data_IF_838763454286
#
_entry.id   IF_838763454286
#
_cell.length_a   1.000
_cell.length_b   1.000
_cell.length_c   1.000
_cell.angle_alpha   90.00
_cell.angle_beta   90.00
_cell.angle_gamma   90.00
#
_symmetry.space_group_name_H-M   'P 1'
#
loop_
_entity.id
_entity.type
_entity.pdbx_description
1 polymer ?
#
# COMPACT_ATOMS: atom_id res chain seq x y z
N UNK A 1 -0.67 -1.15 24.23
CA UNK A 1 -0.20 -0.89 23.17
C UNK A 1 -0.84 0.16 22.17
N UNK A 2 -0.14 1.27 21.24
CA UNK A 2 -0.70 2.50 20.63
C UNK A 2 -1.26 1.60 19.30
N UNK A 3 -2.24 2.25 18.57
CA UNK A 3 -2.48 2.10 17.48
C UNK A 3 -1.59 3.12 16.66
N UNK A 4 -1.20 3.18 15.48
CA UNK A 4 -0.38 4.05 14.27
C UNK A 4 -0.87 3.49 13.29
N UNK A 5 -0.82 4.54 11.89
CA UNK A 5 -0.77 4.40 10.60
C UNK A 5 0.05 5.13 10.16
N UNK A 6 0.86 4.09 9.10
CA UNK A 6 2.06 3.62 8.41
C UNK A 6 1.73 4.38 6.98
N UNK A 7 2.43 4.96 6.52
CA UNK A 7 2.16 5.15 4.98
C UNK A 7 3.65 5.42 4.79
N UNK A 8 4.67 4.51 3.41
CA UNK A 8 5.65 5.06 3.15
C UNK A 8 6.05 4.56 1.53
N UNK A 9 6.51 5.54 0.72
CA UNK A 9 6.79 5.93 -0.14
C UNK A 9 7.92 5.14 -0.75
N UNK A 10 8.19 3.84 -1.91
CA UNK A 10 9.37 3.57 -1.53
C UNK A 10 9.69 3.62 -3.31
N UNK A 11 10.93 4.06 -3.76
CA UNK A 11 11.49 4.37 -5.20
C UNK A 11 11.07 2.94 -6.16
N UNK A 12 10.23 3.79 -7.04
CA UNK A 12 9.60 3.01 -8.48
C UNK A 12 10.56 1.68 -9.18
N UNK A 13 11.86 2.10 -9.07
CA UNK A 13 12.78 1.07 -9.56
C UNK A 13 13.00 -0.47 -8.37
N UNK A 14 12.98 -0.20 -7.19
CA UNK A 14 12.66 -0.98 -6.23
C UNK A 14 11.30 -1.31 -5.73
N UNK A 15 10.52 -1.29 -6.14
CA UNK A 15 9.50 -1.62 -6.58
C UNK A 15 8.85 -3.58 -6.43
N UNK A 16 10.20 -4.59 -6.96
CA UNK A 16 10.12 -5.51 -6.70
C UNK A 16 10.12 -5.89 -5.06
N UNK A 17 11.35 -5.45 -4.55
CA UNK A 17 11.59 -5.46 -3.48
C UNK A 17 10.75 -4.94 -1.89
N UNK A 18 9.31 -4.30 -2.38
CA UNK A 18 8.22 -4.36 -1.59
C UNK A 18 7.76 -4.91 -0.90
N UNK A 19 7.91 -6.27 -1.25
CA UNK A 19 6.95 -7.51 -0.10
C UNK A 19 8.40 -7.89 0.92
N UNK A 20 9.08 -8.27 0.36
CA UNK A 20 9.96 -8.52 1.19
C UNK A 20 10.40 -7.29 1.90
N UNK A 21 10.44 -6.35 1.92
CA UNK A 21 10.56 -5.11 3.00
C UNK A 21 9.05 -5.19 3.89
N UNK A 22 8.35 -5.27 3.46
CA UNK A 22 6.91 -5.67 4.30
C UNK A 22 7.02 -6.83 5.26
N UNK A 23 7.49 -8.01 4.73
CA UNK A 23 7.74 -8.98 5.69
C UNK A 23 8.56 -9.13 6.86
N UNK A 24 9.71 -8.43 6.58
CA UNK A 24 10.27 -7.75 7.51
C UNK A 24 10.16 -6.74 8.46
N UNK A 25 9.72 -5.92 8.02
CA UNK A 25 8.54 -4.81 9.24
C UNK A 25 7.46 -5.42 9.86
N UNK A 26 6.72 -6.10 8.95
CA UNK A 26 5.87 -7.55 10.12
C UNK A 26 6.51 -7.80 10.52
N UNK A 27 7.20 -8.85 10.38
CA UNK A 27 8.20 -9.69 11.32
C UNK A 27 8.70 -8.80 12.75
N UNK A 28 9.38 -7.79 12.49
CA UNK A 28 9.70 -6.78 13.63
C UNK A 28 8.43 -6.18 14.83
N UNK A 29 7.18 -6.17 13.74
CA UNK A 29 6.01 -5.66 15.12
C UNK A 29 5.58 -7.24 15.65
N UNK A 30 5.79 -7.84 14.88
CA UNK A 30 4.96 -9.72 15.20
C UNK A 30 5.92 -9.81 16.58
N UNK A 31 6.95 -9.61 16.53
CA UNK A 31 8.53 -10.20 17.35
C UNK A 31 8.29 -9.76 18.76
N UNK A 32 7.62 -8.35 18.48
CA UNK A 32 7.34 -7.29 19.96
C UNK A 32 5.88 -7.36 20.05
N UNK A 33 5.06 -8.80 19.99
CA UNK A 33 3.51 -9.01 20.40
C UNK A 33 2.71 -7.51 19.55
N UNK A 34 3.21 -7.31 18.76
CA UNK A 34 2.28 -6.00 17.48
C UNK A 34 1.74 -6.94 17.30
N UNK A 35 0.47 -6.58 16.45
CA UNK A 35 -0.56 -6.59 15.91
C UNK A 35 -1.02 -5.82 14.41
N UNK A 36 -1.05 -6.66 12.92
CA UNK A 36 -1.45 -5.63 11.98
C UNK A 36 -3.18 -5.63 11.96
N UNK A 37 -3.35 -4.55 11.75
CA UNK A 37 -5.24 -4.46 11.50
C UNK A 37 -5.09 -4.53 10.05
N UNK A 38 -4.02 -3.62 9.64
CA UNK A 38 -4.57 -3.60 7.61
C UNK A 38 -3.17 -3.56 7.23
N UNK A 39 -3.48 -3.92 5.92
CA UNK A 39 -2.00 -3.76 5.32
C UNK A 39 -2.37 -3.31 3.74
N UNK A 40 -1.88 -2.85 2.97
CA UNK A 40 -2.69 -2.42 1.58
C UNK A 40 -1.49 -1.92 0.94
N UNK A 41 -1.01 -2.26 -0.44
CA UNK A 41 0.16 -2.63 -1.34
C UNK A 41 -0.80 -1.63 -2.26
N UNK A 42 -0.75 0.11 -2.50
CA UNK A 42 -1.98 0.63 -3.62
C UNK A 42 -0.55 0.71 -4.93
N UNK A 43 0.58 0.34 -5.04
CA UNK A 43 1.62 -0.11 -6.07
C UNK A 43 2.24 1.49 -6.62
N UNK A 44 2.27 1.30 -7.75
CA UNK A 44 3.11 2.53 -8.40
C UNK A 44 1.95 3.61 -8.81
N UNK A 45 2.62 4.65 -8.35
CA UNK A 45 1.70 5.89 -8.78
C UNK A 45 2.37 6.82 -8.93
N UNK A 46 1.70 8.01 -9.73
CA UNK A 46 1.93 9.41 -10.09
C UNK A 46 2.14 10.38 -8.77
N UNK A 47 3.16 10.99 -8.68
CA UNK A 47 3.12 11.97 -7.53
C UNK A 47 2.83 12.98 -7.96
N UNK A 48 2.09 14.03 -7.07
CA UNK A 48 1.59 15.35 -7.72
C UNK A 48 2.44 16.37 -7.74
N UNK A 49 3.73 16.22 -7.29
CA UNK A 49 4.94 16.94 -7.84
C UNK A 49 6.10 16.48 -7.87
N UNK A 50 7.51 16.51 -8.02
CA UNK A 50 8.20 15.77 -8.21
C UNK A 50 9.24 15.32 -6.90
N UNK A 51 9.65 14.48 -6.67
CA UNK A 51 10.36 14.01 -5.34
C UNK A 51 11.82 13.40 -5.72
N UNK A 52 12.65 14.18 -4.83
CA UNK A 52 14.00 13.74 -5.47
C UNK A 52 13.91 13.33 -7.10
N UNK A 53 13.55 14.26 -7.90
CA UNK A 53 13.18 14.12 -9.54
C UNK A 53 12.68 13.05 -9.83
N UNK A 54 11.74 12.30 -9.31
CA UNK A 54 10.95 11.21 -9.74
C UNK A 54 9.58 12.08 -9.00
N UNK A 55 8.73 10.92 -10.39
CA UNK A 55 7.37 11.43 -10.84
C UNK A 55 6.55 10.30 -10.38
N UNK A 56 6.90 9.19 -10.02
CA UNK A 56 6.17 8.10 -9.68
C UNK A 56 6.44 7.17 -8.32
N UNK A 57 6.10 7.04 -7.23
CA UNK A 57 6.30 5.95 -6.49
C UNK A 57 5.70 4.82 -6.18
N UNK A 58 5.82 3.90 -5.73
CA UNK A 58 5.29 2.30 -4.94
C UNK A 58 4.69 2.86 -3.85
N UNK A 59 3.55 3.03 -3.33
CA UNK A 59 2.80 3.51 -2.09
C UNK A 59 2.07 1.90 -1.19
N UNK A 60 2.82 2.29 0.33
CA UNK A 60 2.39 1.00 1.19
C UNK A 60 1.73 1.65 1.75
N UNK A 61 0.79 1.10 2.81
CA UNK A 61 -0.86 1.79 3.77
C UNK A 61 -0.18 0.32 4.80
N UNK A 62 0.01 0.60 6.00
CA UNK A 62 0.22 -0.21 7.48
C UNK A 62 -0.77 0.33 8.56
N UNK A 63 -1.72 -0.27 8.70
CA UNK A 63 -2.08 0.29 10.20
C UNK A 63 -1.80 -1.18 11.32
N UNK A 64 -1.23 -1.25 12.31
CA UNK A 64 -0.57 -1.38 13.53
C UNK A 64 -0.60 -1.03 14.58
N UNK A 65 -1.19 -1.96 15.60
CA UNK A 65 -0.69 -1.86 17.36
C UNK A 65 0.13 -2.31 17.81
N UNK A 66 1.72 -1.79 18.34
CA UNK A 66 2.83 -1.61 18.64
C UNK A 66 3.04 -1.12 20.00
N UNK A 67 4.07 -1.40 20.47
CA UNK A 67 4.90 -0.32 21.48
C UNK A 67 5.31 0.60 20.58
N UNK A 68 5.97 1.67 21.56
CA UNK A 68 6.30 2.67 20.86
C UNK A 68 7.83 2.34 20.45
N UNK A 69 8.68 1.87 21.04
CA UNK A 69 9.75 1.61 20.99
C UNK A 69 10.23 0.98 19.73
N UNK A 70 9.42 -0.35 18.77
CA UNK A 70 9.38 -0.53 17.27
C UNK A 70 8.93 0.41 16.34
N UNK A 71 8.14 1.06 17.09
CA UNK A 71 7.94 2.32 16.21
C UNK A 71 9.00 3.48 15.59
N UNK A 72 9.42 3.76 16.79
CA UNK A 72 11.04 4.34 16.85
C UNK A 72 11.97 3.65 16.26
N UNK A 73 12.27 2.40 16.49
CA UNK A 73 12.80 1.65 15.53
C UNK A 73 12.45 1.55 14.15
N UNK A 74 11.37 1.22 13.55
CA UNK A 74 11.05 1.35 12.41
C UNK A 74 10.94 2.65 11.93
N UNK A 75 10.96 4.02 12.38
CA UNK A 75 11.28 5.29 11.97
C UNK A 75 12.83 5.18 11.61
N UNK A 76 13.54 4.79 12.39
CA UNK A 76 15.20 4.31 11.61
C UNK A 76 15.54 3.96 11.07
N UNK A 77 14.63 2.44 10.78
CA UNK A 77 14.88 2.27 9.40
C UNK A 77 14.44 2.09 8.07
N UNK A 78 13.30 3.35 8.32
CA UNK A 78 12.95 4.08 6.79
C UNK A 78 14.17 5.20 6.87
N UNK A 79 14.51 6.06 7.24
CA UNK A 79 15.55 6.80 7.44
C UNK A 79 16.84 6.23 7.03
N UNK A 80 17.25 5.08 7.05
CA UNK A 80 18.65 4.32 6.64
C UNK A 80 17.77 3.56 5.72
N UNK A 81 17.27 3.31 5.24
CA UNK A 81 16.95 2.72 3.79
C UNK A 81 16.25 3.91 2.82
N UNK A 82 17.48 3.64 1.92
CA UNK A 82 17.59 4.54 0.74
C UNK A 82 16.14 4.28 -0.55
N UNK A 83 15.71 2.82 -0.34
CA UNK A 83 14.85 2.59 -1.11
C UNK A 83 13.63 3.85 -0.63
N UNK A 84 13.14 3.72 0.18
CA UNK A 84 12.15 4.64 1.44
C UNK A 84 12.53 5.95 1.00
N UNK A 85 11.47 6.72 -0.27
CA UNK A 85 12.04 7.89 -0.38
C UNK A 85 11.49 8.86 0.55
N UNK A 86 9.93 8.38 1.31
CA UNK A 86 9.62 9.56 2.51
C UNK A 86 8.53 8.32 3.18
N UNK A 87 8.61 8.51 4.52
CA UNK A 87 7.77 7.98 5.68
C UNK A 87 6.79 8.91 6.33
N UNK A 88 5.28 8.37 6.52
CA UNK A 88 4.41 9.30 7.66
C UNK A 88 4.29 8.45 8.95
N UNK A 89 4.29 8.27 9.57
CA UNK A 89 3.75 7.63 10.96
C UNK A 89 2.90 8.53 11.22
N UNK A 90 1.27 8.58 11.78
CA UNK A 90 0.33 8.79 12.60
C UNK A 90 0.01 7.89 13.43
N UNK A 91 -0.34 8.34 14.51
CA UNK A 91 -0.75 8.04 15.98
C UNK A 91 -2.34 8.01 15.84
N UNK A 92 -3.23 7.05 15.58
CA UNK A 92 -4.81 7.02 15.41
C UNK A 92 -5.13 6.66 16.97
N UNK A 93 -6.65 6.99 17.00
CA UNK A 93 -6.90 6.43 17.93
C UNK A 93 -7.86 5.06 18.15
N UNK A 94 -8.28 4.40 17.31
CA UNK A 94 -8.21 2.90 17.28
C UNK A 94 -8.36 2.44 16.44
N UNK A 95 -8.39 1.14 16.05
CA UNK A 95 -7.48 0.68 15.15
C UNK A 95 -8.07 0.65 13.88
N UNK A 96 -7.77 0.76 12.70
CA UNK A 96 -8.68 1.45 11.08
C UNK A 96 -8.62 -0.59 10.81
N UNK A 97 -9.40 -1.06 10.38
CA UNK A 97 -9.49 -2.37 9.42
C UNK A 97 -10.21 -2.22 8.13
N UNK A 98 -11.09 -1.31 8.03
CA UNK A 98 -11.74 -1.13 6.98
C UNK A 98 -11.11 -0.75 5.94
N UNK A 99 -11.24 -1.33 4.10
CA UNK A 99 -10.15 -0.90 3.16
C UNK A 99 -10.15 0.65 3.13
N UNK A 100 -9.09 1.09 2.71
CA UNK A 100 -8.75 2.42 1.96
C UNK A 100 -9.79 2.68 0.56
N UNK A 101 -10.45 3.87 0.97
CA UNK A 101 -10.82 4.29 -0.29
C UNK A 101 -9.38 4.35 -1.68
N UNK A 102 -8.88 3.91 -1.25
CA UNK A 102 -7.52 3.77 -2.78
C UNK A 102 -7.79 2.51 -3.30
N UNK A 103 -8.10 1.37 -2.53
CA UNK A 103 -8.20 0.06 -2.59
C UNK A 103 -9.88 0.14 -3.36
N UNK A 104 -10.80 0.43 -2.54
CA UNK A 104 -11.52 0.50 -2.92
C UNK A 104 -12.18 0.82 -4.32
N UNK A 105 -11.67 2.16 -4.52
CA UNK A 105 -11.43 2.82 -5.78
C UNK A 105 -11.03 1.95 -7.35
N UNK A 106 -9.49 1.15 -6.79
CA UNK A 106 -8.91 0.52 -7.91
C UNK A 106 -9.87 -0.68 -7.85
N UNK A 107 -10.56 -1.65 -6.47
CA UNK A 107 -11.30 -2.48 -7.40
C UNK A 107 -13.03 -2.02 -8.34
N UNK A 108 -13.18 -0.91 -7.77
CA UNK A 108 -14.66 -0.36 -8.79
C UNK A 108 -14.02 -0.20 -9.93
N UNK A 109 -12.92 0.19 -10.16
CA UNK A 109 -12.43 0.89 -11.56
C UNK A 109 -12.29 -0.65 -12.65
N UNK A 110 -12.02 -1.56 -11.93
CA UNK A 110 -11.50 -3.02 -12.32
C UNK A 110 -12.85 -3.79 -12.56
N UNK A 111 -13.78 -4.06 -11.45
CA UNK A 111 -15.31 -4.33 -11.96
C UNK A 111 -15.84 -3.45 -13.09
N UNK A 112 -15.72 -2.23 -13.45
CA UNK A 112 -16.38 -1.60 -14.63
C UNK A 112 -15.39 -2.03 -15.92
N UNK A 113 -13.99 -2.04 -15.85
CA UNK A 113 -13.26 -2.60 -16.96
C UNK A 113 -14.02 -4.19 -17.29
N UNK A 114 -14.13 -4.77 -16.42
CA UNK A 114 -14.17 -6.71 -16.70
C UNK A 114 -15.84 -6.70 -17.32
N UNK A 115 -16.68 -5.75 -16.84
CA UNK A 115 -18.27 -5.17 -17.57
C UNK A 115 -17.93 -4.78 -18.66
N UNK A 116 -16.83 -3.88 -19.15
CA UNK A 116 -17.32 -3.60 -20.65
C UNK A 116 -16.69 -4.66 -21.36
N UNK A 117 -15.52 -5.32 -20.69
CA UNK A 117 -15.23 -6.31 -22.35
C UNK A 117 -15.82 -7.43 -21.74
N UNK A 118 -17.02 -7.97 -21.12
CA UNK A 118 -18.05 -9.56 -21.25
C UNK A 118 -18.94 -8.55 -22.24
N UNK A 119 -19.32 -7.57 -22.34
CA UNK A 119 -20.24 -6.42 -23.07
C UNK A 119 -19.71 -6.25 -24.52
N UNK A 120 -18.89 -6.57 -24.81
CA UNK A 120 -17.89 -6.56 -25.94
C UNK A 120 -17.75 -7.69 -26.58
N UNK A 121 -17.85 -9.11 -25.82
CA UNK A 121 -17.42 -10.12 -26.03
C UNK A 121 -18.80 -11.07 -26.40
N UNK A 122 -20.13 -10.68 -25.88
CA UNK A 122 -21.19 -10.70 -26.12
C UNK A 122 -21.75 -10.18 -27.41
N UNK A 123 -21.39 -9.03 -27.90
CA UNK A 123 -21.82 -8.21 -28.89
C UNK A 123 -21.22 -8.91 -30.00
N UNK A 124 -19.42 -9.32 -30.40
CA UNK A 124 -18.90 -9.76 -30.84
C UNK A 124 -19.66 -11.26 -31.82
N UNK A 125 -20.14 -11.99 -30.48
CA UNK A 125 -20.54 -13.32 -30.92
C UNK A 125 -22.34 -12.97 -31.16
N UNK A 126 -22.71 -12.33 -31.39
CA UNK A 126 -24.61 -12.33 -31.67
C UNK A 126 -24.33 -11.79 -33.36
N UNK A 127 -23.23 -11.44 -33.86
CA UNK A 127 -22.80 -10.37 -35.03
C UNK A 127 -22.84 -11.86 -36.15
N UNK A 128 -22.13 -12.86 -35.35
CA UNK A 128 -21.80 -13.81 -36.09
C UNK A 128 -22.73 -15.40 -36.37
N UNK A 129 -23.95 -15.20 -35.56
CA UNK A 129 -24.65 -16.16 -35.49
C UNK A 129 -26.13 -15.35 -36.73
N UNK A 130 -25.96 -14.65 -37.75
CA UNK A 130 -27.20 -14.14 -38.46
C UNK A 130 -26.65 -14.82 -40.17
#
# INVERSE_FOLDING_TARGET
MRHYEIVFMVHPDQSEQVPGMIERYTGAITGAEGKIHRLEDWGRRQLAYPINKLHKAHYVLMNVEAPQEVIDELETNFRFNDAVIRSMVMRVKHAVTEASPMVKAKDERRERRDEYAEADDDAEVGDSEE
#
